data_IF_287125743718
#
_entry.id   IF_287125743718
#
_cell.length_a   1.000
_cell.length_b   1.000
_cell.length_c   1.000
_cell.angle_alpha   90.00
_cell.angle_beta   90.00
_cell.angle_gamma   90.00
#
_symmetry.space_group_name_H-M   'P 1'
#
loop_
_entity.id
_entity.type
_entity.pdbx_description
1 polymer ?
#
# COMPACT_ATOMS: atom_id res chain seq x y z
N UNK A 1 -13.28 -19.66 -5.93
CA UNK A 1 -11.72 -18.69 -5.44
C UNK A 1 -11.80 -18.41 -4.22
N UNK A 2 -11.07 -18.36 -3.56
CA UNK A 2 -10.46 -17.99 -2.32
C UNK A 2 -9.99 -16.88 -2.29
N UNK A 3 -10.32 -15.69 -1.68
CA UNK A 3 -9.75 -14.01 -1.70
C UNK A 3 -8.38 -14.13 -0.44
N UNK A 4 -7.33 -14.00 -1.28
CA UNK A 4 -6.06 -14.00 -0.87
C UNK A 4 -6.08 -12.71 -0.12
N UNK A 5 -4.88 -12.32 1.01
CA UNK A 5 -4.62 -11.34 0.99
C UNK A 5 -2.96 -11.03 1.11
N UNK A 6 -2.79 -10.84 0.04
CA UNK A 6 -1.09 -10.42 -0.48
C UNK A 6 -0.76 -9.28 0.28
N UNK A 7 0.45 -9.39 0.49
CA UNK A 7 1.18 -8.17 1.42
C UNK A 7 1.98 -7.66 0.23
N UNK A 8 2.02 -6.16 0.50
CA UNK A 8 3.33 -5.68 -0.55
C UNK A 8 3.81 -4.44 0.20
N UNK A 9 5.27 -4.97 0.40
CA UNK A 9 6.40 -4.47 1.34
C UNK A 9 7.19 -2.78 0.36
N UNK A 10 6.98 -1.91 1.66
CA UNK A 10 7.71 -0.35 0.57
C UNK A 10 8.42 -0.13 2.16
N UNK A 11 9.14 1.18 1.55
CA UNK A 11 10.01 1.60 2.18
C UNK A 11 9.43 3.00 2.03
N UNK A 12 9.84 3.93 3.08
CA UNK A 12 9.42 5.59 2.80
C UNK A 12 10.10 6.00 1.69
N UNK A 13 11.58 5.61 1.89
CA UNK A 13 12.45 5.94 0.36
C UNK A 13 12.43 5.27 -1.04
N UNK A 14 11.60 4.82 -1.30
CA UNK A 14 11.11 4.09 -2.55
C UNK A 14 10.94 5.31 -3.64
N UNK A 15 12.23 4.78 -4.65
CA UNK A 15 11.75 5.25 -5.97
C UNK A 15 11.01 5.33 -6.62
N UNK A 16 10.70 6.49 -7.49
CA UNK A 16 9.36 6.71 -8.52
C UNK A 16 9.18 5.05 -9.50
N UNK A 17 10.34 4.39 -10.14
CA UNK A 17 10.42 3.32 -10.62
C UNK A 17 9.80 2.05 -10.18
N UNK A 18 10.54 1.80 -8.87
CA UNK A 18 9.97 0.80 -7.72
C UNK A 18 7.75 0.88 -6.95
N UNK A 19 7.83 2.29 -7.39
CA UNK A 19 6.20 2.56 -6.98
C UNK A 19 5.59 1.64 -8.21
N UNK A 20 5.84 1.87 -9.65
CA UNK A 20 5.09 1.73 -10.43
C UNK A 20 5.67 0.29 -10.83
N UNK A 21 6.20 -0.31 -10.36
CA UNK A 21 6.75 -1.54 -10.06
C UNK A 21 5.57 -2.18 -9.40
N UNK A 22 5.78 -2.08 -8.03
CA UNK A 22 4.80 -2.68 -7.00
C UNK A 22 2.71 -2.46 -7.55
N UNK A 23 2.57 -0.77 -7.96
CA UNK A 23 1.41 -0.81 -8.43
C UNK A 23 1.09 -2.19 -9.50
N UNK A 24 2.13 -2.21 -10.64
CA UNK A 24 1.26 -2.97 -11.59
C UNK A 24 1.24 -4.96 -10.88
N UNK A 25 2.02 -5.14 -10.08
CA UNK A 25 1.66 -6.30 -9.29
C UNK A 25 0.61 -6.19 -8.67
N UNK A 26 0.35 -4.79 -7.84
CA UNK A 26 -1.08 -4.76 -6.93
C UNK A 26 -1.94 -4.75 -7.83
N UNK A 27 -2.48 -4.10 -8.94
CA UNK A 27 -3.11 -4.45 -10.03
C UNK A 27 -3.42 -5.70 -10.12
N UNK A 28 -2.01 -6.43 -10.58
CA UNK A 28 -2.89 -7.77 -11.07
C UNK A 28 -3.19 -8.71 -10.25
N UNK A 29 -2.86 -8.85 -8.47
CA UNK A 29 -3.58 -9.54 -8.09
C UNK A 29 -5.53 -8.72 -7.67
N UNK A 30 -5.33 -7.32 -7.64
CA UNK A 30 -6.90 -7.26 -7.62
C UNK A 30 -7.98 -7.25 -8.50
N UNK A 31 -7.16 -7.38 -9.75
CA UNK A 31 -7.80 -8.40 -11.06
C UNK A 31 -8.05 -9.42 -11.00
N UNK A 32 -7.39 -10.24 -10.02
CA UNK A 32 -7.56 -11.35 -9.52
C UNK A 32 -8.19 -11.80 -8.36
N UNK A 33 -9.21 -10.72 -8.19
CA UNK A 33 -9.59 -10.43 -6.80
C UNK A 33 -9.30 -10.91 -5.26
N UNK A 34 -7.95 -10.64 -4.97
CA UNK A 34 -7.06 -10.93 -4.19
C UNK A 34 -7.43 -9.43 -3.49
N UNK A 35 -7.18 -9.51 -1.89
CA UNK A 35 -7.05 -7.62 -1.47
C UNK A 35 -5.51 -7.54 -1.54
N UNK A 36 -5.38 -6.81 -1.20
CA UNK A 36 -3.70 -5.96 -1.47
C UNK A 36 -3.94 -4.97 -0.11
N UNK A 37 -2.85 -5.48 0.49
CA UNK A 37 -2.20 -4.72 2.06
C UNK A 37 -0.77 -4.26 1.72
N UNK A 38 -0.98 -2.93 1.58
CA UNK A 38 0.20 -2.24 1.39
C UNK A 38 0.68 -1.97 3.23
N UNK A 39 2.40 -2.13 3.17
CA UNK A 39 3.21 -2.09 4.33
C UNK A 39 4.09 -1.13 4.38
N UNK A 40 4.62 0.35 4.62
CA UNK A 40 5.61 0.75 4.43
C UNK A 40 6.11 0.78 6.03
N UNK A 41 7.78 0.48 5.94
CA UNK A 41 8.01 0.23 7.30
C UNK A 41 9.05 1.30 7.59
N UNK A 42 9.06 2.27 8.50
CA UNK A 42 9.94 2.87 9.00
C UNK A 42 10.85 2.39 10.05
N UNK A 43 12.10 2.78 9.32
CA UNK A 43 13.42 2.28 10.43
C UNK A 43 13.88 4.00 11.15
N UNK A 44 14.02 3.62 12.56
CA UNK A 44 14.87 4.44 13.16
C UNK A 44 13.96 5.89 13.56
N UNK A 45 15.39 7.09 13.12
CA UNK A 45 14.13 8.36 13.27
C UNK A 45 13.79 8.86 12.68
N UNK A 46 13.29 8.01 11.49
CA UNK A 46 12.29 8.25 10.27
C UNK A 46 10.78 8.20 11.03
N UNK A 47 10.62 8.13 12.14
CA UNK A 47 8.79 8.04 12.74
C UNK A 47 8.36 9.88 12.20
N UNK A 48 9.29 10.95 12.43
CA UNK A 48 8.65 12.54 11.82
C UNK A 48 8.51 12.06 10.36
N UNK A 49 8.70 11.09 9.49
CA UNK A 49 8.33 10.87 8.25
C UNK A 49 6.67 10.52 7.74
N UNK A 50 6.39 10.80 8.60
CA UNK A 50 4.85 10.00 8.48
C UNK A 50 3.88 10.14 7.38
N UNK A 51 4.22 11.59 7.37
CA UNK A 51 3.55 12.28 6.12
C UNK A 51 3.74 11.95 4.85
N UNK A 52 5.27 11.63 4.64
CA UNK A 52 5.49 10.96 3.73
C UNK A 52 5.15 9.50 3.36
N UNK A 53 4.69 8.64 4.42
CA UNK A 53 3.89 7.46 3.81
C UNK A 53 2.37 7.32 3.07
N UNK A 54 1.88 8.57 4.19
CA UNK A 54 0.64 9.19 4.01
C UNK A 54 0.37 9.74 2.69
N UNK A 55 1.31 10.29 2.16
CA UNK A 55 1.23 10.84 0.20
C UNK A 55 1.69 9.66 -0.51
N UNK A 56 2.49 8.83 -0.36
CA UNK A 56 2.32 7.58 -0.45
C UNK A 56 1.60 6.49 -0.71
N UNK A 57 0.80 6.54 -0.34
CA UNK A 57 -0.22 5.44 0.16
C UNK A 57 -1.18 6.29 -0.34
N UNK A 58 -1.44 7.83 -0.54
CA UNK A 58 -2.39 8.41 -1.11
C UNK A 58 -2.25 8.18 -2.44
N UNK A 59 -1.19 8.46 -3.23
CA UNK A 59 -1.12 8.48 -4.62
C UNK A 59 -1.37 6.50 -5.01
N UNK A 60 -0.85 5.72 -4.20
CA UNK A 60 -1.32 4.30 -4.41
C UNK A 60 -3.12 4.24 -4.57
N UNK A 61 -3.37 4.93 -3.58
CA UNK A 61 -4.56 4.86 -3.61
C UNK A 61 -5.57 5.28 -4.66
N UNK A 62 -5.36 6.64 -5.48
CA UNK A 62 -5.84 7.50 -6.10
C UNK A 62 -5.75 6.50 -7.51
N UNK A 63 -4.50 5.91 -7.80
CA UNK A 63 -4.21 5.36 -9.49
C UNK A 63 -4.86 3.90 -9.39
N UNK A 64 -5.19 3.47 -7.93
CA UNK A 64 -6.05 2.00 -7.93
C UNK A 64 -7.29 2.05 -7.54
N UNK A 65 -8.13 3.12 -7.65
CA UNK A 65 -9.53 4.22 -7.22
C UNK A 65 -10.69 3.48 -8.22
N UNK A 66 -9.92 2.62 -9.50
CA UNK A 66 -10.49 2.59 -10.49
C UNK A 66 -11.03 0.78 -10.22
N UNK A 67 -10.30 0.07 -10.12
CA UNK A 67 -10.23 -1.09 -9.51
C UNK A 67 -9.86 -1.92 -8.41
N UNK A 68 -10.23 -0.81 -7.40
CA UNK A 68 -9.86 -0.98 -5.84
C UNK A 68 -10.89 -0.20 -5.17
N UNK A 69 -11.39 -0.73 -3.70
CA UNK A 69 -12.43 0.28 -2.76
C UNK A 69 -10.54 0.21 -1.33
N UNK A 70 -11.13 1.26 -1.04
CA UNK A 70 -10.54 1.15 0.67
C UNK A 70 -10.90 0.07 1.42
N UNK A 71 -10.82 -0.72 1.99
CA UNK A 71 -10.92 -1.83 3.49
C UNK A 71 -10.31 -1.03 4.54
N UNK A 72 -9.14 -0.36 4.24
CA UNK A 72 -8.72 0.01 5.51
C UNK A 72 -7.64 1.08 5.12
N UNK A 73 -8.14 2.42 5.42
CA UNK A 73 -7.11 3.47 5.03
C UNK A 73 -6.01 3.51 6.18
N UNK A 74 -4.99 4.02 5.14
CA UNK A 74 -3.65 4.76 5.84
C UNK A 74 -3.70 4.94 7.30
N UNK A 75 -3.08 3.83 7.90
CA UNK A 75 -2.60 3.72 9.49
C UNK A 75 -1.72 3.35 10.03
N UNK A 76 -1.02 4.22 11.01
CA UNK A 76 0.08 3.61 12.18
C UNK A 76 -0.55 2.35 13.15
N UNK A 77 0.44 1.07 12.10
CA UNK A 77 0.60 -0.17 12.83
C UNK A 77 1.65 -0.31 13.98
N UNK A 78 1.92 -0.83 14.79
CA UNK A 78 2.69 -1.28 15.18
C UNK A 78 4.05 -0.15 16.33
N UNK A 79 3.14 0.58 15.71
CA UNK A 79 4.40 2.18 15.99
C UNK A 79 5.34 2.63 14.79
N UNK A 80 5.52 1.34 13.66
CA UNK A 80 6.70 1.84 13.16
C UNK A 80 6.28 1.47 12.05
N UNK A 81 5.01 1.00 11.26
CA UNK A 81 4.35 0.24 10.01
C UNK A 81 3.54 1.53 9.88
N UNK A 82 3.40 2.18 8.12
CA UNK A 82 1.79 2.24 7.61
C UNK A 82 1.42 1.21 7.18
N UNK A 83 0.20 1.02 7.09
CA UNK A 83 -0.69 -0.32 6.71
C UNK A 83 -1.98 0.72 5.85
N UNK A 84 -1.96 0.04 4.59
CA UNK A 84 -3.61 0.34 4.02
C UNK A 84 -4.06 -1.14 3.09
N UNK A 85 -5.24 -1.24 3.31
CA UNK A 85 -5.58 -2.69 2.65
C UNK A 85 -7.26 -2.19 1.47
N UNK A 86 -6.55 -2.55 0.72
CA UNK A 86 -7.46 -2.26 -0.86
C UNK A 86 -7.69 -3.85 -0.77
N UNK A 87 -9.14 -3.18 -1.55
CA UNK A 87 -9.95 -4.84 -1.58
C UNK A 87 -10.75 -4.72 -3.15
N UNK A 88 -10.17 -5.39 -4.22
CA UNK A 88 -10.77 -5.38 -5.59
C UNK A 88 -12.29 -4.72 -5.66
N UNK A 89 -12.70 -4.09 -6.49
CA UNK A 89 -14.09 -3.82 -6.82
C UNK A 89 -14.78 -5.02 -7.23
#
# INVERSE_FOLDING_TARGET
HQVQLKEIRMRPKIGKHDIEFKLKSARKFLEQKDKVKFNIMFRGRENAHHELGRTILGEIQEQLSEIAKVEQAATMASGRNMIMVLAPR
#
